data_IF_734311751607
#
_entry.id   IF_734311751607
#
_cell.length_a   1.000
_cell.length_b   1.000
_cell.length_c   1.000
_cell.angle_alpha   90.00
_cell.angle_beta   90.00
_cell.angle_gamma   90.00
#
_symmetry.space_group_name_H-M   'P 1'
#
loop_
_entity.id
_entity.type
_entity.pdbx_description
1 polymer ?
#
# COMPACT_ATOMS: atom_id res chain seq x y z
N UNK A 1 -28.81 -3.42 -5.39
CA UNK A 1 -27.66 -2.73 -4.93
C UNK A 1 -26.94 -4.24 -5.33
N UNK A 2 -25.90 -4.09 -6.10
CA UNK A 2 -25.17 -5.32 -6.46
C UNK A 2 -24.56 -5.77 -5.56
N UNK A 3 -23.97 -8.11 -5.66
CA UNK A 3 -23.41 -8.17 -4.31
C UNK A 3 -22.32 -7.58 -3.99
N UNK A 4 -21.54 -7.24 -5.21
CA UNK A 4 -19.98 -6.41 -5.11
C UNK A 4 -20.37 -4.82 -4.63
N UNK A 5 -21.48 -4.04 -4.76
CA UNK A 5 -21.59 -2.61 -4.16
C UNK A 5 -22.20 -2.78 -2.81
N UNK A 6 -22.33 -3.96 -2.69
CA UNK A 6 -23.24 -4.03 -1.12
C UNK A 6 -22.03 -4.34 -0.30
N UNK A 7 -21.11 -4.97 -0.82
CA UNK A 7 -19.25 -5.61 -0.36
C UNK A 7 -18.70 -4.08 0.46
N UNK A 8 -18.70 -3.47 -1.18
CA UNK A 8 -17.71 -1.95 -0.91
C UNK A 8 -18.61 -1.01 -0.06
N UNK A 9 -19.88 -1.02 -0.05
CA UNK A 9 -20.29 -0.13 0.94
C UNK A 9 -19.59 -0.50 2.58
N UNK A 10 -19.85 -1.88 2.76
CA UNK A 10 -19.67 -2.18 4.26
C UNK A 10 -17.75 -2.19 4.46
N UNK A 11 -17.00 -2.59 3.34
CA UNK A 11 -15.87 -2.24 3.45
C UNK A 11 -15.13 -0.71 3.61
N UNK A 12 -16.38 0.22 2.97
CA UNK A 12 -15.93 1.37 2.91
C UNK A 12 -16.08 2.40 4.50
N UNK A 13 -17.23 1.53 5.11
CA UNK A 13 -17.59 1.49 6.23
C UNK A 13 -16.17 1.70 7.56
N UNK A 14 -16.06 0.38 7.23
CA UNK A 14 -14.43 -0.12 8.33
C UNK A 14 -13.43 0.66 7.84
N UNK A 15 -12.82 0.85 6.37
CA UNK A 15 -12.57 1.88 6.22
C UNK A 15 -12.25 3.14 6.74
N UNK A 16 -13.22 3.87 6.64
CA UNK A 16 -13.82 5.39 7.06
C UNK A 16 -13.43 5.59 8.67
N UNK A 17 -14.22 4.53 9.55
CA UNK A 17 -13.64 3.87 10.29
C UNK A 17 -12.33 3.92 11.21
N UNK A 18 -11.39 3.05 10.28
CA UNK A 18 -10.44 3.10 10.42
C UNK A 18 -9.21 4.26 10.38
N UNK A 19 -9.62 5.10 9.72
CA UNK A 19 -8.91 6.55 9.02
C UNK A 19 -9.18 7.30 10.31
N UNK A 20 -10.54 7.25 10.43
CA UNK A 20 -10.99 8.40 11.55
C UNK A 20 -10.18 7.98 12.57
N UNK A 21 -10.14 6.88 13.14
CA UNK A 21 -9.78 6.40 15.09
C UNK A 21 -8.10 6.07 14.72
N UNK A 22 -7.62 5.97 13.70
CA UNK A 22 -6.22 6.49 13.65
C UNK A 22 -5.05 7.19 13.07
N UNK A 23 -6.36 8.38 12.55
CA UNK A 23 -5.89 9.61 12.03
C UNK A 23 -4.77 9.37 10.79
N UNK A 24 -5.41 8.32 9.88
CA UNK A 24 -4.94 7.72 8.89
C UNK A 24 -4.23 8.78 7.86
N UNK A 25 -5.34 9.47 7.63
CA UNK A 25 -5.49 10.51 6.10
C UNK A 25 -6.25 12.43 6.68
N UNK A 26 -5.08 12.99 6.56
CA UNK A 26 -5.82 14.23 6.54
C UNK A 26 -5.83 14.97 5.73
N UNK A 27 -6.34 16.00 6.05
CA UNK A 27 -6.70 16.86 4.72
C UNK A 27 -5.40 17.70 4.16
N UNK A 28 -5.76 17.96 3.04
CA UNK A 28 -4.13 18.14 2.13
C UNK A 28 -2.84 17.05 1.74
N UNK A 29 -3.21 16.37 2.46
CA UNK A 29 -2.53 14.89 1.95
C UNK A 29 -2.06 14.15 1.04
N UNK A 30 -1.20 14.25 0.36
CA UNK A 30 -0.60 13.09 -0.95
C UNK A 30 -0.27 11.84 -0.20
N UNK A 31 -1.09 10.88 -0.58
CA UNK A 31 -1.13 9.60 -0.20
C UNK A 31 -0.83 8.52 -1.19
N UNK A 32 0.96 8.22 -1.23
CA UNK A 32 0.65 7.09 -2.26
C UNK A 32 0.55 5.71 -1.84
N UNK A 33 0.26 5.46 -2.70
CA UNK A 33 -0.67 3.57 -2.72
C UNK A 33 -0.19 2.71 -3.43
N UNK A 34 0.26 1.63 -2.26
CA UNK A 34 1.65 0.42 -2.93
C UNK A 34 0.52 -0.64 -3.43
N UNK A 35 0.96 -0.41 -4.79
CA UNK A 35 -0.41 -1.57 -4.98
C UNK A 35 0.72 -2.76 -5.96
N UNK A 36 0.56 -4.11 -5.48
CA UNK A 36 1.14 -5.29 -6.17
C UNK A 36 0.27 -5.67 -7.43
N UNK A 37 -0.93 -5.63 -7.26
CA UNK A 37 -1.37 -6.29 -8.35
C UNK A 37 -2.11 -7.51 -7.83
N UNK A 38 -2.37 -7.77 -6.63
CA UNK A 38 -3.52 -8.75 -5.87
C UNK A 38 -4.34 -7.74 -4.92
N UNK A 39 -5.43 -8.79 -4.94
CA UNK A 39 -6.65 -8.24 -4.55
C UNK A 39 -6.99 -7.41 -3.44
N UNK A 40 -6.08 -7.78 -2.14
CA UNK A 40 -6.20 -6.51 -1.18
C UNK A 40 -5.60 -4.95 -1.39
N UNK A 41 -4.32 -5.15 -2.06
CA UNK A 41 -4.20 -3.58 -3.08
C UNK A 41 -5.08 -2.86 -4.07
N UNK A 42 -5.45 -3.56 -4.76
CA UNK A 42 -6.54 -3.16 -5.95
C UNK A 42 -7.49 -2.84 -4.78
N UNK A 43 -8.25 -3.44 -3.83
CA UNK A 43 -9.22 -3.03 -2.89
C UNK A 43 -9.37 -1.97 -2.58
N UNK A 44 -7.98 -1.81 -1.65
CA UNK A 44 -7.67 -0.28 -0.93
C UNK A 44 -7.55 0.94 -1.81
N UNK A 45 -7.00 0.63 -3.04
CA UNK A 45 -7.52 1.91 -3.78
C UNK A 45 -8.17 2.02 -4.65
N UNK A 46 -9.40 1.25 -4.67
CA UNK A 46 -10.66 1.39 -4.83
C UNK A 46 -11.75 2.11 -3.45
N UNK A 47 -11.57 1.53 -2.77
CA UNK A 47 -12.26 1.79 -1.51
C UNK A 47 -11.35 3.04 -0.80
N UNK A 48 -10.14 3.89 -1.32
CA UNK A 48 -9.26 5.11 -0.93
C UNK A 48 -10.20 6.27 -1.45
N UNK A 49 -10.24 5.85 -3.33
CA UNK A 49 -11.09 6.79 -3.88
C UNK A 49 -12.34 7.07 -3.65
N UNK A 50 -13.14 6.09 -2.93
CA UNK A 50 -14.71 6.20 -3.08
C UNK A 50 -14.25 7.13 -1.64
N UNK A 51 -13.64 6.79 -0.89
CA UNK A 51 -13.60 7.29 0.18
C UNK A 51 -13.60 9.12 0.26
N UNK A 52 -12.52 9.28 -0.85
CA UNK A 52 -11.98 10.68 -0.70
C UNK A 52 -13.42 11.53 -1.79
N UNK A 53 -14.39 10.70 -2.03
CA UNK A 53 -15.56 11.21 -2.69
C UNK A 53 -16.53 11.45 -1.89
N UNK A 54 -16.47 10.68 -0.12
CA UNK A 54 -17.73 10.78 0.35
C UNK A 54 -17.34 11.82 1.79
N UNK A 55 -15.85 12.14 1.98
CA UNK A 55 -15.38 12.90 3.20
C UNK A 55 -15.67 14.43 2.42
N UNK A 56 -15.63 15.37 3.95
CA UNK A 56 -15.31 16.82 3.90
C UNK A 56 -14.13 17.70 3.74
N UNK A 57 -13.11 16.72 3.35
CA UNK A 57 -11.51 17.35 3.12
C UNK A 57 -11.00 16.86 2.19
N UNK A 58 -10.31 17.39 1.73
CA UNK A 58 -9.23 16.45 0.05
C UNK A 58 -8.20 16.04 0.73
N UNK A 59 -7.67 15.11 -0.62
CA UNK A 59 -6.29 14.51 -0.31
C UNK A 59 -6.35 13.62 -1.68
N UNK A 60 -4.69 13.62 -1.85
CA UNK A 60 -4.53 13.08 -3.22
C UNK A 60 -3.85 11.77 -3.34
N UNK A 61 -4.05 11.01 -4.00
CA UNK A 61 -3.89 9.42 -4.25
C UNK A 61 -3.10 9.47 -5.08
N UNK A 62 -1.36 8.79 -5.46
CA UNK A 62 -0.59 8.32 -6.14
C UNK A 62 -0.93 6.79 -6.24
N UNK A 63 -0.76 5.99 -7.00
CA UNK A 63 -0.87 4.63 -7.19
C UNK A 63 0.65 4.54 -7.69
N UNK A 64 1.28 3.85 -6.80
CA UNK A 64 2.73 3.25 -6.68
C UNK A 64 3.00 1.66 -7.53
N UNK A 65 3.16 1.29 -8.60
CA UNK A 65 3.81 -0.80 -8.83
C UNK A 65 5.14 0.12 -8.93
N UNK A 66 5.56 -1.71 -8.04
CA UNK A 66 7.14 -1.51 -8.37
C UNK A 66 7.35 -2.74 -9.53
N UNK A 67 8.31 -2.81 -10.56
CA UNK A 67 8.25 -3.55 -11.41
C UNK A 67 9.74 -3.65 -11.09
N UNK A 68 10.31 -4.88 -11.58
CA UNK A 68 11.79 -6.04 -11.38
C UNK A 68 11.19 -7.31 -12.56
N UNK A 69 11.42 -6.90 -13.40
CA UNK A 69 11.44 -8.48 -13.95
C UNK A 69 12.72 -9.12 -14.23
N UNK A 70 13.46 -8.27 -13.83
CA UNK A 70 15.08 -8.94 -13.59
C UNK A 70 15.10 -9.66 -12.66
N UNK A 71 14.46 -9.06 -11.92
CA UNK A 71 14.69 -9.43 -10.20
C UNK A 71 13.31 -10.70 -10.02
N UNK A 72 13.05 -11.13 -11.14
CA UNK A 72 11.77 -12.28 -11.38
C UNK A 72 10.64 -12.05 -11.11
N UNK A 73 10.30 -10.73 -11.06
CA UNK A 73 8.62 -10.44 -10.74
C UNK A 73 8.03 -10.28 -12.05
N UNK A 74 6.71 -10.29 -12.48
CA UNK A 74 6.30 -10.47 -13.48
C UNK A 74 5.91 -9.18 -13.75
N UNK A 75 5.43 -8.98 -14.98
CA UNK A 75 5.26 -7.67 -15.64
C UNK A 75 3.78 -7.55 -15.64
N UNK A 76 3.48 -6.79 -14.73
CA UNK A 76 1.86 -6.58 -14.50
C UNK A 76 1.42 -5.12 -14.90
N UNK A 77 2.12 -4.46 -15.94
CA UNK A 77 2.17 -2.84 -16.25
C UNK A 77 0.75 -2.88 -17.42
N UNK A 78 0.83 -4.14 -18.53
CA UNK A 78 -0.14 -4.33 -18.87
C UNK A 78 -1.13 -4.31 -18.68
N UNK A 79 -1.47 -4.71 -17.52
CA UNK A 79 -3.09 -5.05 -17.15
C UNK A 79 -3.51 -3.95 -16.26
N UNK A 80 -1.99 -3.24 -15.54
CA UNK A 80 -2.24 -2.75 -14.67
C UNK A 80 -2.43 -0.94 -15.00
N UNK A 81 -1.90 -0.94 -16.06
CA UNK A 81 -2.32 0.78 -16.27
C UNK A 81 -3.65 1.01 -17.23
N UNK A 82 -4.13 0.22 -17.94
CA UNK A 82 -5.79 0.11 -18.23
C UNK A 82 -6.41 0.53 -17.30
N UNK A 83 -6.11 -0.27 -16.31
CA UNK A 83 -7.42 -0.12 -15.00
C UNK A 83 -7.00 0.93 -14.04
N UNK A 84 -5.43 1.72 -13.65
CA UNK A 84 -5.23 3.22 -13.32
C UNK A 84 -6.27 3.85 -14.27
N UNK A 85 -6.24 3.88 -15.63
CA UNK A 85 -6.90 4.84 -16.23
C UNK A 85 -8.11 4.64 -16.07
N UNK A 86 -8.83 3.72 -16.10
CA UNK A 86 -9.91 3.97 -15.81
C UNK A 86 -10.64 4.05 -14.55
N UNK A 87 -9.96 3.98 -13.70
CA UNK A 87 -10.36 4.45 -12.09
C UNK A 87 -9.70 5.77 -11.87
N UNK A 88 -8.99 6.96 -13.11
CA UNK A 88 -8.57 8.58 -13.48
C UNK A 88 -7.75 8.80 -12.24
N UNK A 89 -6.92 7.59 -11.68
CA UNK A 89 -5.80 7.71 -10.59
C UNK A 89 -4.50 7.75 -11.11
N UNK A 90 -3.80 9.00 -10.88
CA UNK A 90 -2.54 9.15 -10.99
C UNK A 90 -1.59 8.09 -10.29
N UNK A 91 -0.27 7.49 -11.46
CA UNK A 91 -0.09 6.44 -11.34
C UNK A 91 1.43 6.43 -11.31
N UNK A 92 2.33 5.38 -10.63
CA UNK A 92 3.55 5.22 -11.25
C UNK A 92 4.38 4.12 -11.25
N UNK A 93 4.85 3.79 -12.31
CA UNK A 93 5.61 2.24 -12.38
C UNK A 93 7.19 2.61 -11.72
N UNK A 94 7.10 1.99 -10.67
CA UNK A 94 8.74 2.14 -10.07
C UNK A 94 9.93 1.39 -10.42
N UNK A 95 10.83 1.37 -10.76
CA UNK A 95 11.66 0.14 -11.23
C UNK A 95 12.61 -0.15 -9.75
N UNK A 96 12.70 -1.91 -9.26
CA UNK A 96 13.26 -1.88 -8.40
C UNK A 96 14.63 -1.33 -8.88
N UNK A 97 15.60 -0.83 -8.27
CA UNK A 97 17.20 -0.70 -8.05
C UNK A 97 17.36 -1.84 -7.56
N UNK A 98 18.36 -2.31 -8.27
CA UNK A 98 18.95 -4.10 -7.48
C UNK A 98 20.73 -3.17 -7.14
N UNK A 99 21.20 -3.42 -6.18
CA UNK A 99 22.98 -3.18 -6.34
C UNK A 99 23.41 -3.90 -7.28
N UNK A 100 24.55 -3.59 -7.59
CA UNK A 100 25.43 -4.24 -8.91
C UNK A 100 25.87 -5.54 -8.45
N UNK A 101 26.07 -6.45 -7.60
CA UNK A 101 26.26 -7.54 -6.72
C UNK A 101 25.37 -8.19 -6.45
N UNK A 102 23.70 -8.28 -6.26
CA UNK A 102 22.47 -8.43 -6.46
C UNK A 102 22.34 -9.83 -6.01
N UNK A 103 22.90 -11.03 -5.61
CA UNK A 103 22.28 -12.83 -6.30
C UNK A 103 21.39 -12.68 -7.01
N UNK A 104 20.98 -13.59 -7.81
CA UNK A 104 19.80 -13.23 -8.41
C UNK A 104 19.93 -15.14 -8.88
N UNK A 105 18.29 -16.03 -8.40
CA UNK A 105 17.26 -14.85 -8.14
C UNK A 105 17.26 -14.49 -6.67
N UNK A 106 16.42 -13.37 -6.40
CA UNK A 106 16.35 -13.23 -5.12
C UNK A 106 15.58 -14.03 -4.43
N UNK A 107 15.90 -14.35 -2.87
CA UNK A 107 14.91 -14.58 -2.13
C UNK A 107 13.69 -14.15 -1.86
N UNK A 108 12.63 -14.18 -0.71
CA UNK A 108 11.74 -13.74 -0.40
C UNK A 108 12.17 -12.41 0.25
N UNK A 109 13.08 -12.58 0.86
CA UNK A 109 13.49 -11.53 2.04
C UNK A 109 14.03 -10.47 1.56
N UNK A 110 15.01 -10.41 0.47
CA UNK A 110 15.70 -9.67 -0.59
C UNK A 110 14.67 -8.93 -0.87
N UNK A 111 13.89 -10.04 -1.90
CA UNK A 111 12.97 -8.93 -2.67
C UNK A 111 11.51 -8.25 -1.98
N UNK A 112 11.63 -8.78 -0.75
CA UNK A 112 10.58 -7.74 -0.14
C UNK A 112 11.08 -6.60 0.52
N UNK A 113 12.05 -6.57 0.74
CA UNK A 113 13.44 -5.60 1.44
C UNK A 113 13.28 -4.55 -0.19
N UNK A 114 13.56 -4.98 -1.05
CA UNK A 114 14.25 -4.16 -2.16
C UNK A 114 12.55 -3.45 -2.86
N UNK A 115 11.61 -4.54 -2.85
CA UNK A 115 10.34 -3.72 -3.44
C UNK A 115 10.01 -2.59 -2.55
N UNK A 116 10.52 -2.72 -1.29
CA UNK A 116 10.03 -1.86 -0.02
C UNK A 116 10.77 -0.52 -0.40
N UNK A 117 11.87 -0.82 -0.60
CA UNK A 117 13.33 0.27 -0.77
C UNK A 117 12.37 1.28 -1.95
N UNK A 118 12.43 0.64 -3.08
CA UNK A 118 11.48 1.48 -4.18
C UNK A 118 10.74 2.18 -3.50
N UNK A 119 8.91 1.61 -3.03
CA UNK A 119 8.39 2.61 -2.57
C UNK A 119 8.66 3.48 -1.71
N UNK A 120 9.49 3.63 -0.60
CA UNK A 120 9.90 4.53 0.36
C UNK A 120 10.43 5.82 -0.70
N UNK A 121 11.43 5.15 -1.52
CA UNK A 121 12.25 6.11 -2.32
C UNK A 121 11.54 6.70 -2.74
N UNK A 122 10.67 6.46 -3.96
CA UNK A 122 9.44 6.65 -4.81
C UNK A 122 8.79 7.75 -3.94
N UNK A 123 7.94 7.24 -2.83
CA UNK A 123 7.02 7.99 -2.02
C UNK A 123 7.73 9.89 -1.75
N UNK A 124 9.67 9.63 -1.33
CA UNK A 124 9.77 10.70 -1.29
C UNK A 124 9.93 11.79 -2.14
N UNK A 125 10.11 10.90 -3.22
CA UNK A 125 11.16 11.93 -4.44
C UNK A 125 9.60 12.58 -5.16
N UNK A 126 8.77 11.85 -4.79
CA UNK A 126 7.12 12.52 -5.20
C UNK A 126 6.27 13.32 -4.68
N UNK A 127 7.23 13.66 -3.15
CA UNK A 127 6.39 14.19 -2.11
C UNK A 127 5.05 13.67 -1.57
N UNK A 128 4.96 12.17 -1.59
CA UNK A 128 4.00 11.59 -0.40
C UNK A 128 5.14 11.46 0.60
N UNK A 129 3.93 12.14 1.77
CA UNK A 129 4.73 12.06 3.01
C UNK A 129 3.96 10.59 3.79
N UNK A 130 2.56 10.14 2.89
CA UNK A 130 1.82 9.16 3.58
C UNK A 130 2.00 7.79 2.32
N UNK A 131 2.39 6.61 3.10
CA UNK A 131 2.55 5.37 2.02
C UNK A 131 1.62 4.36 2.74
N UNK A 132 0.21 4.14 1.89
CA UNK A 132 -0.43 3.32 2.37
C UNK A 132 -0.32 2.07 1.38
N UNK A 133 -0.48 0.62 2.50
CA UNK A 133 -0.83 -0.96 2.18
C UNK A 133 -1.58 -1.65 2.27
N UNK A 134 -1.57 -2.65 1.51
CA UNK A 134 -3.45 -3.30 1.57
C UNK A 134 -3.28 -4.37 2.39
N UNK A 135 -2.66 -4.01 3.36
CA UNK A 135 -2.95 -4.74 5.29
C UNK A 135 -3.93 -4.50 5.75
N UNK A 136 -4.58 -5.76 6.22
CA UNK A 136 -6.33 -5.43 7.20
C UNK A 136 -5.96 -6.39 8.23
N UNK A 137 -6.86 -6.34 8.92
CA UNK A 137 -7.03 -7.01 10.29
C UNK A 137 -6.30 -8.30 10.44
N UNK A 138 -6.91 -9.70 9.53
CA UNK A 138 -6.46 -11.00 9.58
C UNK A 138 -4.66 -10.60 9.45
N UNK A 139 -3.96 -9.88 8.57
CA UNK A 139 -2.85 -9.98 8.52
C UNK A 139 -2.12 -9.45 9.87
N UNK A 140 -2.62 -8.54 10.64
CA UNK A 140 -2.24 -8.09 11.68
C UNK A 140 -2.44 -9.12 13.46
N UNK A 141 -3.84 -9.92 12.99
CA UNK A 141 -3.82 -11.53 13.83
C UNK A 141 -2.73 -12.07 13.57
N UNK A 142 -2.66 -12.65 12.35
CA UNK A 142 -1.66 -13.70 11.90
C UNK A 142 -0.43 -12.93 12.41
N UNK A 143 0.41 -12.45 12.02
CA UNK A 143 1.51 -11.35 12.42
C UNK A 143 1.83 -11.58 14.36
N UNK A 144 0.65 -11.24 14.92
CA UNK A 144 0.57 -11.22 16.59
C UNK A 144 1.00 -12.48 17.08
N UNK A 145 -0.39 -13.70 16.52
CA UNK A 145 -0.34 -14.96 16.61
C UNK A 145 2.00 -15.56 16.26
N UNK A 146 1.98 -15.64 14.80
CA UNK A 146 3.75 -15.79 14.84
C UNK A 146 4.10 -15.20 15.54
N UNK A 147 4.51 -13.47 16.10
CA UNK A 147 5.31 -13.68 16.54
C UNK A 147 5.37 -14.11 18.41
N UNK A 148 3.84 -14.35 18.28
CA UNK A 148 3.76 -15.05 20.47
C UNK A 148 4.59 -16.30 19.74
N UNK A 149 3.89 -17.04 19.10
CA UNK A 149 4.69 -18.47 18.89
C UNK A 149 5.83 -18.73 18.44
N UNK A 150 6.51 -17.82 17.42
CA UNK A 150 8.03 -17.68 17.40
C UNK A 150 9.10 -16.99 18.03
N UNK A 151 8.26 -16.05 18.44
CA UNK A 151 9.33 -15.00 19.13
C UNK A 151 9.09 -15.02 20.57
N UNK A 152 7.82 -15.32 21.19
CA UNK A 152 7.64 -15.18 22.32
C UNK A 152 7.49 -13.57 22.55
N UNK A 153 6.97 -12.98 21.44
CA UNK A 153 6.56 -11.53 22.01
C UNK A 153 5.52 -10.93 21.24
N UNK A 154 4.59 -9.96 22.28
CA UNK A 154 2.79 -9.53 21.85
C UNK A 154 3.24 -8.24 20.95
N UNK A 155 3.24 -8.63 19.85
CA UNK A 155 3.78 -7.81 18.80
C UNK A 155 2.48 -7.78 17.52
N UNK A 156 2.52 -6.70 17.14
CA UNK A 156 1.51 -6.71 15.59
C UNK A 156 2.10 -5.85 14.64
N UNK A 157 1.19 -5.35 13.39
CA UNK A 157 1.84 -4.26 12.66
C UNK A 157 0.89 -3.13 13.26
N UNK A 158 1.26 -2.07 13.08
CA UNK A 158 1.00 -0.95 13.40
C UNK A 158 0.72 -0.38 12.97
N UNK A 159 -1.26 -0.01 12.36
CA UNK A 159 -1.73 0.90 11.67
C UNK A 159 -0.88 1.80 10.45
N UNK A 160 -0.46 2.82 11.86
CA UNK A 160 0.13 4.21 11.95
C UNK A 160 1.93 4.11 12.00
N UNK A 161 2.81 4.14 10.99
CA UNK A 161 4.40 3.91 12.00
C UNK A 161 5.21 5.15 10.72
N UNK A 162 5.73 5.62 11.65
CA UNK A 162 6.94 6.69 10.99
C UNK A 162 8.05 6.04 10.63
N UNK A 163 8.79 6.39 8.90
CA UNK A 163 10.28 6.03 9.17
C UNK A 163 10.49 7.16 8.49
N UNK A 164 12.03 7.00 8.82
CA UNK A 164 13.72 8.63 8.36
C UNK A 164 12.96 9.30 9.05
N UNK A 165 12.80 9.29 10.06
CA UNK A 165 12.78 10.54 11.47
C UNK A 165 11.11 11.34 10.23
N UNK A 166 10.26 10.79 10.32
CA UNK A 166 8.95 11.10 9.67
C UNK A 166 9.03 11.57 8.05
N UNK A 167 9.77 11.74 7.54
CA UNK A 167 10.00 11.38 6.27
C UNK A 167 8.63 10.86 5.20
N UNK A 168 8.19 9.72 5.83
CA UNK A 168 7.01 9.10 5.37
C UNK A 168 6.59 8.27 6.52
N UNK A 169 5.24 8.60 6.53
CA UNK A 169 4.39 7.30 7.45
C UNK A 169 3.87 6.41 6.50
N UNK A 170 4.31 5.12 7.35
CA UNK A 170 3.30 3.74 6.37
C UNK A 170 1.86 3.76 7.29
N UNK A 171 0.75 3.91 6.60
CA UNK A 171 -0.43 3.85 6.69
C UNK A 171 -0.96 2.43 6.47
N UNK A 172 -2.10 1.89 7.30
CA UNK A 172 -2.47 0.26 7.06
C UNK A 172 -3.66 -0.17 6.67
#
# INVERSE_FOLDING_TARGET
MSDPERIAYFLLKEVTRAIGEFELIDDGDQVAVAVSGGKDSRTMLDLLLRHRRNVPYDYELLALHVTGTEAGLPDLRPELEPWFRDLGVDYRFVPMALPPDEPLPLDCFRCSWNRRKALFTASVDLGCKKLAFGHHADDAAVTTLMNLMFNGRLETIEPCVGFFDGAVTVIR
#
